data_IF_444307684765
#
_entry.id   IF_444307684765
#
_cell.length_a   1.000
_cell.length_b   1.000
_cell.length_c   1.000
_cell.angle_alpha   90.00
_cell.angle_beta   90.00
_cell.angle_gamma   90.00
#
_symmetry.space_group_name_H-M   'P 1'
#
loop_
_entity.id
_entity.type
_entity.pdbx_description
1 polymer ?
#
# COMPACT_ATOMS: atom_id res chain seq x y z
N UNK A 1 -16.89 -2.38 -2.28
CA UNK A 1 -16.50 -3.54 -1.55
C UNK A 1 -17.08 -4.81 -0.91
N UNK A 2 -17.45 -6.20 -0.98
CA UNK A 2 -17.98 -6.97 -0.47
C UNK A 2 -17.55 -7.06 1.01
N UNK A 3 -18.63 -7.24 1.77
CA UNK A 3 -18.40 -8.09 3.45
C UNK A 3 -17.23 -9.26 2.75
N UNK A 4 -17.53 -10.40 2.01
CA UNK A 4 -15.96 -10.74 1.89
C UNK A 4 -14.63 -10.38 1.43
N UNK A 5 -14.56 -8.97 0.63
CA UNK A 5 -13.50 -8.43 0.36
C UNK A 5 -12.81 -7.40 1.60
N UNK A 6 -14.03 -6.67 2.65
CA UNK A 6 -13.18 -6.70 3.71
C UNK A 6 -12.90 -7.95 4.93
N UNK A 7 -13.41 -8.78 4.87
CA UNK A 7 -13.05 -9.99 5.93
C UNK A 7 -11.17 -10.41 5.45
N UNK A 8 -11.19 -10.18 3.95
CA UNK A 8 -10.16 -10.75 3.46
C UNK A 8 -9.20 -9.84 3.85
N UNK A 9 -9.26 -8.49 3.91
CA UNK A 9 -8.55 -7.57 3.75
C UNK A 9 -8.11 -7.44 5.44
N UNK A 10 -8.72 -7.73 6.22
CA UNK A 10 -8.89 -7.29 7.74
C UNK A 10 -7.72 -9.08 7.77
N UNK A 11 -8.00 -10.46 7.37
CA UNK A 11 -7.11 -11.53 7.32
C UNK A 11 -5.86 -11.07 6.53
N UNK A 12 -5.88 -10.39 5.89
CA UNK A 12 -4.46 -10.20 4.63
C UNK A 12 -3.69 -8.78 5.66
N UNK A 13 -4.32 -8.27 6.41
CA UNK A 13 -3.67 -7.51 7.20
C UNK A 13 -2.90 -7.97 8.41
N UNK A 14 -3.69 -8.79 8.94
CA UNK A 14 -3.19 -9.96 10.11
C UNK A 14 -2.11 -11.24 9.66
N UNK A 15 -2.29 -11.22 8.03
CA UNK A 15 -0.89 -12.45 7.37
C UNK A 15 -0.15 -11.54 7.34
N UNK A 16 -0.19 -10.40 6.58
CA UNK A 16 1.23 -9.32 6.18
C UNK A 16 2.03 -9.47 7.58
N UNK A 17 1.49 -9.22 8.56
CA UNK A 17 2.30 -8.70 9.83
C UNK A 17 2.52 -10.10 10.73
N UNK A 18 2.46 -11.08 10.64
CA UNK A 18 2.77 -12.08 11.38
C UNK A 18 3.47 -14.07 10.23
N UNK A 19 4.88 -13.64 10.34
CA UNK A 19 5.38 -14.87 9.60
C UNK A 19 5.33 -16.05 10.61
N UNK A 20 4.26 -17.42 10.23
CA UNK A 20 4.38 -18.37 11.28
C UNK A 20 2.97 -19.58 10.90
N UNK A 21 3.30 -20.75 10.07
CA UNK A 21 2.26 -21.56 10.61
C UNK A 21 0.77 -21.36 11.35
N UNK A 22 -0.16 -21.57 11.14
CA UNK A 22 -1.12 -21.22 12.01
C UNK A 22 -1.50 -22.95 12.73
N UNK A 23 -0.93 -22.88 13.61
CA UNK A 23 -2.08 -24.14 14.18
C UNK A 23 -3.31 -23.65 15.05
N UNK A 24 -4.20 -24.33 14.59
CA UNK A 24 -5.80 -24.30 14.49
C UNK A 24 -6.09 -23.85 16.23
N UNK A 25 -4.98 -23.49 17.52
CA UNK A 25 -5.32 -23.69 18.77
C UNK A 25 -4.80 -23.10 19.49
N UNK A 26 -5.47 -21.34 19.78
CA UNK A 26 -4.21 -20.82 20.45
C UNK A 26 -4.06 -19.30 20.02
N UNK A 27 -5.02 -19.02 19.57
CA UNK A 27 -5.18 -17.39 19.66
C UNK A 27 -5.20 -16.76 20.79
N UNK A 28 -4.34 -16.65 21.67
CA UNK A 28 -4.70 -15.91 22.62
C UNK A 28 -4.05 -14.45 22.52
N UNK A 29 -4.73 -13.62 22.67
CA UNK A 29 -4.65 -11.77 22.75
C UNK A 29 -3.66 -11.27 23.41
N UNK A 30 -2.66 -11.84 24.07
CA UNK A 30 -1.61 -11.63 24.91
C UNK A 30 -0.15 -10.83 25.00
N UNK A 31 -0.05 -11.47 23.68
CA UNK A 31 1.00 -11.55 22.95
C UNK A 31 1.29 -11.17 22.15
N UNK A 32 1.11 -9.88 21.34
CA UNK A 32 1.65 -8.70 20.61
C UNK A 32 2.48 -7.71 20.74
N UNK A 33 3.86 -8.14 20.64
CA UNK A 33 4.88 -6.87 20.51
C UNK A 33 5.06 -7.11 18.91
N UNK A 34 5.02 -5.99 18.59
CA UNK A 34 4.83 -5.54 16.80
C UNK A 34 5.91 -4.35 16.93
N UNK A 35 6.65 -4.14 16.45
CA UNK A 35 7.15 -2.92 16.01
C UNK A 35 6.62 -1.91 15.55
N UNK A 36 5.56 -2.21 15.14
CA UNK A 36 4.35 -1.23 14.25
C UNK A 36 2.96 -0.77 15.10
N UNK A 37 2.61 0.52 15.95
CA UNK A 37 1.82 0.95 16.29
C UNK A 37 0.39 0.21 15.55
N UNK A 38 -0.39 -0.85 15.42
CA UNK A 38 -1.74 -1.34 15.62
C UNK A 38 -2.39 -0.84 16.86
N UNK A 39 -3.18 0.23 16.33
CA UNK A 39 -4.10 0.33 17.79
C UNK A 39 -4.91 -1.20 17.55
N UNK A 40 -4.86 -1.52 19.15
CA UNK A 40 -5.23 -3.02 19.45
C UNK A 40 -6.66 -2.38 19.63
N UNK A 41 -7.50 -1.24 19.85
CA UNK A 41 -8.80 -0.69 20.09
C UNK A 41 -9.51 -0.73 19.06
N UNK A 42 -8.79 -0.34 17.79
CA UNK A 42 -9.21 -0.46 16.30
C UNK A 42 -9.33 -1.74 15.91
N UNK A 43 -8.60 -2.31 15.88
CA UNK A 43 -8.66 -4.06 15.71
C UNK A 43 -9.75 -4.73 16.20
N UNK A 44 -10.03 -4.44 17.64
CA UNK A 44 -10.94 -4.95 18.46
C UNK A 44 -12.34 -4.37 18.14
N UNK A 45 -12.31 -3.22 18.24
CA UNK A 45 -13.59 -2.23 17.27
C UNK A 45 -13.90 -2.92 15.97
N UNK A 46 -13.13 -3.09 14.91
CA UNK A 46 -13.34 -3.96 13.83
C UNK A 46 -13.94 -5.39 13.65
N UNK A 47 -13.01 -5.96 14.65
CA UNK A 47 -13.38 -7.21 14.73
C UNK A 47 -15.00 -7.70 15.88
N UNK A 48 -15.74 -6.17 17.17
CA UNK A 48 -16.52 -6.63 17.49
C UNK A 48 -18.05 -6.03 16.43
N UNK A 49 -17.66 -5.05 15.90
CA UNK A 49 -18.69 -4.69 14.34
C UNK A 49 -18.95 -5.73 13.78
N UNK A 50 -18.26 -6.58 13.36
CA UNK A 50 -18.22 -7.77 12.34
C UNK A 50 -18.77 -8.89 12.98
N UNK A 51 -18.79 -8.88 13.95
CA UNK A 51 -19.13 -9.81 15.02
C UNK A 51 -21.35 -9.96 15.27
N UNK A 52 -21.30 -8.30 15.34
CA UNK A 52 -22.32 -8.00 15.49
C UNK A 52 -23.01 -7.93 14.18
N UNK A 53 -23.04 -7.71 13.29
CA UNK A 53 -23.49 -7.76 11.65
C UNK A 53 -23.65 -9.05 11.47
N UNK A 54 -23.03 -10.51 11.56
CA UNK A 54 -23.10 -11.43 11.25
C UNK A 54 -24.07 -12.70 12.01
N UNK A 55 -24.11 -12.09 13.56
CA UNK A 55 -25.04 -12.15 14.44
C UNK A 55 -26.46 -12.00 13.96
N UNK A 56 -26.42 -10.82 14.09
CA UNK A 56 -28.00 -10.13 13.28
C UNK A 56 -28.59 -10.16 11.90
N UNK A 57 -27.27 -10.90 10.62
CA UNK A 57 -27.75 -10.98 9.51
C UNK A 57 -28.28 -12.46 9.05
N UNK A 58 -28.05 -13.23 10.57
CA UNK A 58 -28.88 -14.79 10.34
C UNK A 58 -30.04 -15.27 10.65
N UNK A 59 -30.62 -14.37 11.58
CA UNK A 59 -32.00 -14.27 11.89
C UNK A 59 -32.95 -13.88 11.12
N UNK A 60 -33.27 -14.67 10.12
CA UNK A 60 -34.78 -14.36 9.28
C UNK A 60 -35.79 -14.70 10.13
N UNK A 61 -36.87 -13.85 10.79
CA UNK A 61 -38.55 -14.46 10.68
C UNK A 61 -38.70 -13.03 10.74
N UNK A 62 -39.87 -12.88 11.03
CA UNK A 62 -40.97 -11.97 10.11
C UNK A 62 -41.35 -11.25 11.58
N UNK A 63 -42.10 -9.65 11.25
CA UNK A 63 -41.90 -8.23 11.51
C UNK A 63 -42.78 -8.39 12.81
N UNK A 64 -42.42 -8.07 13.68
CA UNK A 64 -43.30 -7.39 15.15
C UNK A 64 -42.94 -5.69 15.36
N UNK A 65 -44.07 -4.55 14.70
CA UNK A 65 -44.01 -3.59 15.04
C UNK A 65 -43.64 -2.68 16.61
N UNK A 66 -42.80 -2.17 16.97
CA UNK A 66 -42.68 -1.69 17.80
C UNK A 66 -41.73 -0.51 18.27
N UNK A 67 -42.08 0.47 18.29
CA UNK A 67 -41.42 1.93 18.94
C UNK A 67 -40.08 1.94 19.35
N UNK A 68 -38.87 2.11 19.17
CA UNK A 68 -38.14 2.71 19.29
C UNK A 68 -36.98 3.46 18.54
N UNK A 69 -36.40 4.87 18.35
CA UNK A 69 -35.98 5.54 17.81
C UNK A 69 -34.70 5.32 18.25
N UNK A 70 -33.88 4.39 18.28
CA UNK A 70 -32.84 3.95 18.57
C UNK A 70 -31.50 4.45 16.94
N UNK A 71 -31.60 5.56 17.13
CA UNK A 71 -30.65 5.70 15.53
C UNK A 71 -29.17 4.69 16.15
N UNK A 72 -29.18 3.01 15.18
CA UNK A 72 -27.84 2.80 15.29
C UNK A 72 -26.64 3.75 14.79
N UNK A 73 -25.62 4.20 16.15
CA UNK A 73 -24.46 4.86 15.41
C UNK A 73 -23.90 4.47 13.49
N UNK A 74 -24.30 5.30 12.71
CA UNK A 74 -24.00 5.06 11.52
C UNK A 74 -22.18 5.20 11.76
N UNK A 75 -21.77 3.56 12.03
CA UNK A 75 -20.51 3.71 12.46
C UNK A 75 -20.13 3.79 10.61
N UNK A 76 -19.57 4.63 10.02
CA UNK A 76 -19.05 5.03 8.56
C UNK A 76 -16.93 4.86 8.91
N UNK A 77 -16.88 3.88 8.32
CA UNK A 77 -15.39 3.28 8.37
C UNK A 77 -14.83 4.37 7.67
N UNK A 78 -14.47 5.20 8.12
CA UNK A 78 -13.21 6.19 8.07
C UNK A 78 -12.26 6.05 7.54
N UNK A 79 -11.78 5.97 6.48
CA UNK A 79 -10.55 5.52 5.67
C UNK A 79 -9.77 4.50 5.85
N UNK A 80 -9.87 3.19 5.50
CA UNK A 80 -8.93 2.00 5.67
C UNK A 80 -7.75 2.27 4.72
N UNK A 81 -6.41 1.71 5.36
CA UNK A 81 -4.65 2.50 4.91
C UNK A 81 -4.07 0.68 4.55
N UNK A 82 -4.03 0.59 3.68
CA UNK A 82 -3.31 -0.66 3.23
C UNK A 82 -1.78 -0.08 2.98
N UNK A 83 -0.65 -0.58 3.71
CA UNK A 83 0.62 -0.14 3.51
C UNK A 83 1.98 -0.99 2.96
N UNK A 84 2.64 -0.76 2.52
CA UNK A 84 3.97 -1.45 2.24
C UNK A 84 4.99 -0.60 1.88
N UNK A 85 6.29 -0.80 2.50
CA UNK A 85 7.31 -0.36 2.27
C UNK A 85 8.46 -1.01 1.70
N UNK A 86 9.15 -0.26 0.97
CA UNK A 86 10.68 -0.58 0.22
C UNK A 86 11.83 0.08 0.36
N UNK A 87 12.76 -0.46 0.43
CA UNK A 87 13.93 -0.39 0.88
C UNK A 87 14.91 -0.26 -0.22
N UNK A 88 15.46 0.97 -0.94
CA UNK A 88 16.52 1.49 -2.04
C UNK A 88 17.49 2.17 -1.27
N UNK A 89 18.64 2.18 -2.34
CA UNK A 89 19.79 3.58 -1.96
C UNK A 89 19.36 3.99 -3.17
N UNK A 90 19.90 5.62 -3.13
CA UNK A 90 20.23 6.57 -3.95
C UNK A 90 21.56 5.88 -4.68
N UNK A 91 21.96 6.74 -5.90
CA UNK A 91 23.10 6.90 -6.75
C UNK A 91 23.35 7.85 -7.72
N UNK A 92 24.79 8.25 -7.64
CA UNK A 92 25.60 9.08 -7.97
C UNK A 92 24.88 9.44 -10.17
N UNK A 93 24.21 8.73 -10.35
CA UNK A 93 24.27 8.51 -12.06
C UNK A 93 22.68 8.87 -12.37
N UNK A 94 21.97 8.84 -10.66
CA UNK A 94 20.38 10.01 -10.78
C UNK A 94 20.08 11.06 -11.33
N UNK A 95 19.06 10.69 -12.30
CA UNK A 95 19.28 12.43 -13.24
C UNK A 95 17.58 13.11 -12.87
N UNK A 96 16.65 12.34 -12.62
CA UNK A 96 15.26 12.24 -12.30
C UNK A 96 14.75 13.47 -13.17
N UNK A 97 14.93 13.19 -14.66
CA UNK A 97 14.62 13.91 -15.46
C UNK A 97 13.31 13.65 -16.18
N UNK A 98 13.01 12.30 -16.45
CA UNK A 98 11.83 12.09 -17.04
C UNK A 98 10.34 12.59 -16.60
N UNK A 99 9.71 13.01 -17.88
CA UNK A 99 8.72 13.58 -17.82
C UNK A 99 7.43 13.20 -17.54
N UNK A 100 7.03 12.34 -17.37
CA UNK A 100 6.05 10.99 -17.47
C UNK A 100 6.16 10.11 -16.41
N UNK A 101 6.96 9.69 -16.17
CA UNK A 101 7.56 8.00 -15.12
C UNK A 101 8.47 8.67 -13.69
N UNK A 102 8.09 7.87 -12.69
CA UNK A 102 9.46 7.92 -12.39
C UNK A 102 9.91 6.23 -11.80
N UNK A 103 11.06 5.79 -11.24
CA UNK A 103 11.21 4.53 -11.73
C UNK A 103 12.20 4.27 -10.22
N UNK A 104 12.03 2.88 -9.93
CA UNK A 104 13.25 2.32 -9.23
C UNK A 104 13.04 1.16 -9.26
N UNK A 105 15.11 0.94 -9.08
CA UNK A 105 15.13 -0.63 -9.36
C UNK A 105 16.01 -1.64 -8.53
N UNK A 106 15.38 -2.80 -8.47
CA UNK A 106 16.47 -3.95 -7.78
C UNK A 106 17.69 -3.89 -8.14
N UNK A 107 18.11 -3.76 -9.40
CA UNK A 107 19.65 -3.75 -9.78
C UNK A 107 20.28 -2.37 -9.47
N UNK A 108 21.57 -3.25 -9.04
CA UNK A 108 22.47 -2.23 -8.06
C UNK A 108 23.12 -1.03 -8.67
N UNK A 109 23.64 -1.05 -10.00
CA UNK A 109 23.95 -0.28 -10.67
C UNK A 109 23.16 0.29 -11.94
N UNK A 110 23.41 1.65 -12.18
CA UNK A 110 22.56 2.49 -13.33
C UNK A 110 23.46 2.38 -14.73
N UNK A 111 23.24 2.33 -15.56
CA UNK A 111 23.61 2.71 -16.93
C UNK A 111 23.09 4.60 -17.22
N UNK A 112 24.07 5.65 -17.90
CA UNK A 112 23.92 6.56 -18.03
C UNK A 112 22.15 7.13 -19.10
N UNK A 113 21.81 6.08 -19.15
CA UNK A 113 20.49 6.37 -20.04
C UNK A 113 18.86 6.37 -19.19
N UNK A 114 19.02 5.88 -18.06
CA UNK A 114 18.12 5.58 -16.95
C UNK A 114 17.50 7.13 -16.61
N UNK A 115 16.91 8.00 -17.35
CA UNK A 115 16.25 9.41 -16.93
C UNK A 115 15.24 9.57 -15.73
N UNK A 116 14.23 8.28 -15.79
CA UNK A 116 13.15 8.40 -14.96
C UNK A 116 13.86 7.82 -13.72
N UNK A 117 14.31 6.47 -13.70
CA UNK A 117 15.32 5.98 -12.23
C UNK A 117 15.77 6.56 -11.39
N UNK A 118 14.90 6.96 -10.21
CA UNK A 118 15.19 7.54 -9.00
C UNK A 118 16.27 6.85 -7.83
N UNK A 119 15.73 5.92 -7.77
CA UNK A 119 16.84 4.81 -6.37
C UNK A 119 16.90 3.34 -7.09
N UNK A 120 17.89 2.84 -6.67
CA UNK A 120 18.67 1.58 -6.99
C UNK A 120 18.59 0.71 -6.15
N UNK A 121 18.91 -0.66 -5.85
CA UNK A 121 19.46 -1.75 -5.08
C UNK A 121 18.12 -2.29 -4.38
N UNK A 122 16.69 -1.57 -4.87
CA UNK A 122 15.49 -2.09 -3.70
C UNK A 122 15.10 -3.09 -3.58
N UNK A 123 15.02 -3.23 -2.24
CA UNK A 123 14.65 -4.93 -2.14
C UNK A 123 13.39 -5.92 -2.44
N UNK A 124 12.41 -4.88 -2.52
CA UNK A 124 11.65 -5.32 -4.04
C UNK A 124 11.28 -5.06 -5.02
N UNK A 125 10.76 -6.09 -6.27
CA UNK A 125 10.09 -5.72 -7.27
C UNK A 125 8.42 -5.63 -7.36
N UNK A 126 7.82 -5.56 -8.30
CA UNK A 126 6.59 -5.34 -8.75
C UNK A 126 6.25 -7.02 -8.31
N UNK A 127 6.79 -7.87 -8.75
CA UNK A 127 7.12 -9.33 -8.69
C UNK A 127 6.97 -9.96 -6.92
N UNK A 128 7.64 -8.62 -6.07
CA UNK A 128 7.86 -9.19 -5.02
C UNK A 128 6.42 -8.62 -3.78
N UNK A 129 5.75 -8.04 -4.32
CA UNK A 129 4.34 -7.77 -3.50
C UNK A 129 3.73 -8.85 -3.17
N UNK A 130 3.48 -9.09 -1.45
CA UNK A 130 2.30 -9.95 -1.51
C UNK A 130 1.15 -10.04 -2.14
N UNK A 131 0.49 -10.93 -2.39
CA UNK A 131 -0.50 -11.48 -3.52
C UNK A 131 -1.88 -10.52 -3.16
N UNK A 132 -2.15 -10.32 -1.95
CA UNK A 132 -3.30 -9.78 -1.45
C UNK A 132 -2.98 -7.54 -1.43
N UNK A 133 -1.88 -7.55 -1.24
CA UNK A 133 -1.19 -6.16 -1.57
C UNK A 133 -1.73 -5.64 -3.28
N UNK A 134 -1.57 -6.82 -3.97
CA UNK A 134 -1.25 -6.88 -5.36
C UNK A 134 -2.86 -6.36 -5.65
N UNK A 135 -3.65 -7.08 -5.43
CA UNK A 135 -5.04 -7.28 -5.32
C UNK A 135 -5.95 -6.26 -5.10
N UNK A 136 -5.30 -5.70 -3.79
CA UNK A 136 -5.70 -4.05 -3.15
C UNK A 136 -5.45 -2.81 -4.57
N UNK A 137 -3.42 -2.86 -4.38
CA UNK A 137 -3.28 -2.33 -5.35
C UNK A 137 -4.02 -1.76 -6.85
N UNK A 138 -4.62 -3.11 -7.64
CA UNK A 138 -5.24 -2.91 -8.48
C UNK A 138 -6.60 -2.14 -8.76
N UNK A 139 -7.31 -2.64 -7.22
CA UNK A 139 -8.71 -1.91 -7.01
C UNK A 139 -8.60 -0.70 -6.61
N UNK A 140 -7.21 -0.20 -6.11
CA UNK A 140 -7.48 1.17 -5.36
C UNK A 140 -7.18 1.96 -6.25
N UNK A 141 -8.30 3.22 -6.29
CA UNK A 141 -8.21 4.61 -6.80
C UNK A 141 -7.31 5.75 -6.24
N UNK A 142 -6.93 5.91 -5.11
CA UNK A 142 -5.85 6.70 -4.74
C UNK A 142 -4.55 6.06 -4.15
N UNK A 143 -3.64 5.74 -4.85
CA UNK A 143 -2.37 5.40 -4.40
C UNK A 143 -1.41 6.60 -4.04
N UNK A 144 -1.20 6.32 -2.27
CA UNK A 144 0.12 7.47 -2.07
C UNK A 144 1.19 6.59 -1.92
N UNK A 145 2.32 7.27 -2.76
CA UNK A 145 3.38 7.01 -2.70
C UNK A 145 4.28 8.05 -1.88
N UNK A 146 5.23 7.63 -1.08
CA UNK A 146 5.96 8.70 -0.36
C UNK A 146 7.36 7.93 -0.62
N UNK A 147 8.34 8.94 -1.09
CA UNK A 147 9.91 8.75 -1.00
C UNK A 147 10.66 9.39 0.34
N UNK A 148 11.20 8.96 0.86
CA UNK A 148 11.86 9.83 2.10
C UNK A 148 12.83 9.30 1.59
N UNK A 149 14.13 10.00 2.03
CA UNK A 149 15.59 10.06 2.21
C UNK A 149 16.40 11.23 3.33
N UNK A 150 17.54 11.02 3.92
CA UNK A 150 18.12 12.13 4.59
C UNK A 150 17.00 13.27 5.12
N UNK A 151 16.05 12.82 5.67
CA UNK A 151 14.48 13.38 6.54
C UNK A 151 13.78 14.57 5.34
N UNK A 152 14.19 14.57 4.24
CA UNK A 152 13.57 15.15 3.21
C UNK A 152 12.43 14.04 2.57
N UNK A 153 10.75 14.69 2.89
CA UNK A 153 10.19 13.57 1.83
C UNK A 153 9.42 14.29 1.16
N UNK A 154 8.84 13.47 -0.29
CA UNK A 154 8.38 13.85 -1.00
C UNK A 154 7.22 13.03 -1.42
N UNK A 155 5.98 13.33 -2.05
CA UNK A 155 4.62 12.35 -1.79
C UNK A 155 3.86 12.78 -3.24
N UNK A 156 3.82 11.48 -3.72
CA UNK A 156 2.95 11.14 -5.11
C UNK A 156 1.81 10.93 -4.95
N UNK A 157 0.56 11.12 -5.79
CA UNK A 157 -0.57 10.77 -5.53
C UNK A 157 -0.69 10.24 -7.26
N UNK A 158 -1.12 9.18 -7.28
CA UNK A 158 -1.99 8.80 -8.72
C UNK A 158 -2.67 6.98 -8.28
N UNK A 159 -3.20 6.68 -8.88
CA UNK A 159 -3.96 5.26 -9.05
C UNK A 159 -3.71 4.15 -9.37
N UNK A 160 -4.38 2.61 -9.02
CA UNK A 160 -4.21 1.52 -9.19
C UNK A 160 -5.22 1.30 -10.50
N UNK A 161 -5.28 0.31 -11.05
CA UNK A 161 -6.37 -0.14 -12.17
C UNK A 161 -5.94 -1.84 -11.99
N UNK A 162 -6.82 -2.35 -12.47
CA UNK A 162 -6.94 -3.62 -12.35
C UNK A 162 -6.61 -4.22 -14.09
N UNK A 163 -5.97 -3.79 -15.09
CA UNK A 163 -4.86 -4.05 -15.68
C UNK A 163 -3.36 -4.49 -15.21
N UNK A 164 -3.34 -3.69 -13.78
CA UNK A 164 -1.45 -3.68 -13.99
C UNK A 164 -1.44 -5.80 -13.18
N UNK A 165 -0.72 -5.76 -13.85
CA UNK A 165 -0.01 -6.82 -14.01
C UNK A 165 1.03 -7.54 -12.80
N UNK A 166 1.70 -6.42 -12.80
CA UNK A 166 2.33 -6.42 -11.19
C UNK A 166 3.47 -7.54 -11.02
N UNK A 167 4.20 -7.91 -12.21
CA UNK A 167 4.94 -8.77 -12.42
C UNK A 167 6.31 -9.28 -12.91
N UNK A 168 6.94 -8.05 -12.70
CA UNK A 168 8.44 -7.37 -13.29
C UNK A 168 9.15 -7.49 -12.30
N UNK A 169 10.18 -8.64 -12.41
CA UNK A 169 11.36 -8.53 -11.30
C UNK A 169 12.02 -7.81 -11.07
N UNK A 170 12.07 -6.59 -11.58
CA UNK A 170 13.47 -5.75 -11.22
C UNK A 170 12.81 -4.28 -11.05
N UNK A 171 11.63 -3.75 -11.89
CA UNK A 171 11.96 -1.83 -11.98
C UNK A 171 10.06 -1.78 -11.73
N UNK A 172 10.11 -0.81 -10.64
CA UNK A 172 8.49 -0.68 -9.87
C UNK A 172 8.56 0.75 -10.86
N UNK A 173 7.48 1.46 -11.87
CA UNK A 173 7.54 2.15 -12.37
C UNK A 173 5.89 2.88 -11.90
N UNK A 174 5.97 4.32 -11.80
CA UNK A 174 5.00 5.31 -11.82
C UNK A 174 4.72 6.02 -12.48
N UNK A 175 3.39 6.16 -13.40
CA UNK A 175 3.03 7.23 -14.74
C UNK A 175 2.37 8.04 -14.54
N UNK A 176 2.57 9.03 -15.00
CA UNK A 176 1.42 10.18 -15.44
C UNK A 176 0.37 9.73 -16.34
N UNK A 177 0.71 8.86 -17.19
CA UNK A 177 -0.54 8.07 -18.18
C UNK A 177 -1.25 7.08 -17.66
N UNK A 178 -1.52 6.36 -18.63
CA UNK A 178 -2.54 5.99 -18.13
C UNK A 178 -1.89 4.06 -18.81
N UNK A 179 -0.94 4.18 -19.26
CA UNK A 179 -0.05 2.92 -19.94
C UNK A 179 0.35 2.12 -18.75
N UNK A 180 -0.17 0.73 -18.94
CA UNK A 180 -0.14 -0.02 -17.94
C UNK A 180 0.80 -0.98 -18.57
N UNK A 181 1.72 -1.52 -17.90
CA UNK A 181 2.82 -3.03 -18.15
C UNK A 181 3.29 -3.57 -16.64
N UNK A 182 4.33 -4.39 -16.99
CA UNK A 182 4.77 -5.51 -16.31
C UNK A 182 5.43 -4.41 -14.85
N UNK A 183 5.76 -3.75 -15.04
CA UNK A 183 6.77 -3.02 -14.26
C UNK A 183 6.09 -1.66 -13.42
N UNK A 184 4.39 -1.48 -14.02
CA UNK A 184 3.77 -0.34 -14.05
C UNK A 184 3.15 -0.77 -12.19
N UNK A 185 3.34 0.24 -11.43
CA UNK A 185 2.91 0.10 -9.78
C UNK A 185 1.51 1.33 -9.59
N UNK A 186 1.25 2.28 -10.42
CA UNK A 186 0.57 3.28 -10.44
C UNK A 186 0.49 4.27 -11.35
N UNK A 187 -0.67 4.56 -11.73
CA UNK A 187 -1.15 5.11 -12.98
C UNK A 187 -1.66 6.60 -13.04
N UNK A 188 -1.74 7.47 -13.73
CA UNK A 188 -2.54 9.04 -13.44
C UNK A 188 -2.10 9.26 -11.93
N UNK A 189 -0.09 9.51 -12.40
CA UNK A 189 0.25 10.16 -11.17
C UNK A 189 0.21 11.49 -11.48
N UNK A 190 0.19 12.44 -10.44
CA UNK A 190 0.12 13.71 -10.16
C UNK A 190 1.83 14.37 -10.87
N UNK A 191 2.88 13.80 -10.19
CA UNK A 191 4.25 13.85 -10.55
C UNK A 191 5.26 12.40 -11.43
N UNK A 192 6.02 13.44 -11.64
CA UNK A 192 7.10 12.24 -12.55
C UNK A 192 8.02 12.93 -11.73
N UNK A 193 9.68 12.43 -12.81
CA UNK A 193 11.09 12.77 -12.23
C UNK A 193 11.15 14.21 -12.17
N UNK A 194 10.82 14.41 -13.18
CA UNK A 194 10.85 16.15 -13.22
C UNK A 194 10.12 16.87 -12.08
N UNK A 195 9.13 16.39 -11.88
CA UNK A 195 8.18 17.51 -10.60
C UNK A 195 8.64 16.79 -9.58
N UNK A 196 9.72 16.11 -8.99
CA UNK A 196 10.03 15.57 -7.66
C UNK A 196 11.40 16.77 -7.03
N UNK A 197 11.28 17.54 -5.51
CA UNK A 197 12.24 18.36 -5.22
C UNK A 197 13.59 18.11 -5.67
N UNK A 198 14.27 18.82 -6.05
CA UNK A 198 15.90 18.61 -6.37
C UNK A 198 16.73 18.86 -5.15
N UNK A 199 16.40 18.97 -4.17
CA UNK A 199 16.51 18.51 -2.80
C UNK A 199 16.64 17.39 -2.13
N UNK A 200 15.46 17.07 -2.74
CA UNK A 200 15.36 15.29 -2.64
C UNK A 200 16.59 14.76 -3.74
N UNK A 201 16.42 14.64 -4.58
CA UNK A 201 17.28 14.65 -5.67
C UNK A 201 18.53 14.20 -5.83
N UNK A 202 18.87 16.01 -5.32
CA UNK A 202 20.59 15.83 -4.86
C UNK A 202 20.76 14.61 -3.20
N UNK A 203 19.80 14.69 -2.76
CA UNK A 203 20.58 14.18 -0.94
C UNK A 203 20.40 11.77 -1.71
N UNK A 204 19.32 11.59 -2.61
CA UNK A 204 19.45 10.68 -3.34
C UNK A 204 20.87 10.66 -3.81
N UNK A 205 21.18 11.79 -4.90
CA UNK A 205 22.19 11.50 -5.54
C UNK A 205 23.97 10.78 -5.07
N UNK A 206 23.80 11.18 -3.41
CA UNK A 206 24.94 10.89 -2.76
C UNK A 206 25.02 9.07 -2.22
N UNK A 207 23.95 8.38 -2.89
CA UNK A 207 24.06 7.04 -2.53
C UNK A 207 23.31 6.53 -1.21
N UNK A 208 22.96 7.73 -0.58
CA UNK A 208 22.21 7.56 0.87
C UNK A 208 20.85 6.41 0.90
N UNK A 209 20.58 6.40 1.89
CA UNK A 209 19.32 4.74 1.80
C UNK A 209 18.00 6.19 1.42
N UNK A 210 17.07 5.22 0.80
CA UNK A 210 15.93 5.80 0.05
C UNK A 210 14.74 4.93 0.56
N UNK A 211 13.78 5.51 1.41
CA UNK A 211 12.63 4.92 1.88
C UNK A 211 11.87 5.37 0.63
N UNK A 212 10.74 3.82 0.12
CA UNK A 212 9.38 4.05 -0.40
C UNK A 212 8.23 3.83 0.15
N UNK A 213 7.76 4.55 0.66
CA UNK A 213 6.68 4.06 1.47
C UNK A 213 5.06 4.13 0.21
N UNK A 214 3.67 2.94 0.02
CA UNK A 214 2.52 2.89 -0.74
C UNK A 214 1.99 2.90 0.01
N UNK A 215 0.94 3.50 0.19
CA UNK A 215 -0.12 3.70 0.71
C UNK A 215 -1.61 3.40 -0.63
N UNK A 216 -2.94 2.65 0.08
CA UNK A 216 -3.43 2.17 -0.68
C UNK A 216 -4.93 2.88 0.15
N UNK A 217 -5.64 3.74 -0.12
CA UNK A 217 -6.92 4.52 0.57
C UNK A 217 -8.11 4.03 0.28
N UNK A 218 -9.01 3.16 0.59
CA UNK A 218 -10.26 2.91 0.64
C UNK A 218 -11.69 3.37 1.73
#
# INVERSE_FOLDING_TARGET
>A
MTLSDFALLVSADYRLNCDGPLDDSEVSVSTLQTPYEVNPLLLALNLYYLVDDFLFSGARGTPRQNHSSHTDPEVVLVGLVIKTVCFARGHPLVKAEHSTTIGITTEGRMTEKGDCIVAVGCDKSPRDFQHEFKSFLRKSKRVEIELICSGISEKIVGSGSNGLSLDHEKEMVIRKSDYECPKTIAIKADKASIDLDRRLIDEIKTGKPVEMWISLHF
#
